data_IF_581108938578
#
_entry.id   IF_581108938578
#
_cell.length_a   1.000
_cell.length_b   1.000
_cell.length_c   1.000
_cell.angle_alpha   90.00
_cell.angle_beta   90.00
_cell.angle_gamma   90.00
#
_symmetry.space_group_name_H-M   'P 1'
#
loop_
_entity.id
_entity.type
_entity.pdbx_description
1 polymer ?
#
# COMPACT_ATOMS: atom_id res chain seq x y z
N UNK A 1 -9.29 -15.30 -8.23
CA UNK A 1 -9.02 -14.39 -6.63
C UNK A 1 -9.92 -13.41 -6.91
N UNK A 2 -10.72 -12.77 -6.04
CA UNK A 2 -11.52 -11.51 -5.96
C UNK A 2 -10.45 -10.40 -6.07
N UNK A 3 -10.01 -9.69 -6.76
CA UNK A 3 -9.33 -8.43 -7.03
C UNK A 3 -9.61 -7.55 -5.90
N UNK A 4 -8.71 -7.03 -4.99
CA UNK A 4 -9.14 -6.06 -3.95
C UNK A 4 -8.80 -4.50 -4.38
N UNK A 5 -10.01 -4.09 -5.07
CA UNK A 5 -9.75 -2.73 -5.26
C UNK A 5 -10.56 -1.91 -4.37
N UNK A 6 -9.98 -0.33 -4.15
CA UNK A 6 -10.35 -0.34 -3.41
C UNK A 6 -11.75 1.31 -3.47
N UNK A 7 -12.15 2.19 -3.40
CA UNK A 7 -12.90 3.06 -3.67
C UNK A 7 -12.18 3.92 -4.50
N UNK A 8 -11.25 4.40 -4.64
CA UNK A 8 -10.30 5.39 -5.18
C UNK A 8 -9.98 4.21 -6.92
N UNK A 9 -10.33 3.16 -6.89
CA UNK A 9 -9.79 2.09 -7.41
C UNK A 9 -8.07 1.92 -7.64
N UNK A 10 -7.52 2.06 -6.72
CA UNK A 10 -6.24 1.29 -6.35
C UNK A 10 -6.66 -0.38 -5.82
N UNK A 11 -5.41 -0.90 -6.79
CA UNK A 11 -5.22 -2.28 -6.63
C UNK A 11 -4.76 -2.49 -5.45
N UNK A 12 -5.20 -3.21 -4.29
CA UNK A 12 -4.56 -3.48 -3.18
C UNK A 12 -3.28 -4.84 -3.71
N UNK A 13 -3.43 -5.58 -4.73
CA UNK A 13 -2.75 -6.58 -5.29
C UNK A 13 -2.15 -6.05 -5.86
N UNK A 14 -1.47 -5.00 -6.31
CA UNK A 14 -0.45 -4.19 -6.94
C UNK A 14 0.40 -3.13 -6.12
N UNK A 15 -0.44 -3.45 -5.15
CA UNK A 15 0.60 -2.63 -3.88
C UNK A 15 1.73 -3.39 -3.07
N UNK A 16 2.66 -2.92 -3.11
CA UNK A 16 3.57 -3.89 -2.34
C UNK A 16 3.42 -3.93 -0.58
N UNK A 17 2.84 -3.09 -0.19
CA UNK A 17 1.56 -3.55 1.20
C UNK A 17 0.40 -4.30 1.35
N UNK A 18 -0.19 -4.24 0.40
CA UNK A 18 -1.31 -4.95 -0.07
C UNK A 18 -1.84 -6.32 -0.40
N UNK A 19 -0.09 -6.42 -0.95
CA UNK A 19 -0.02 -7.76 -2.03
C UNK A 19 1.12 -8.74 -0.50
N UNK A 20 1.62 -7.49 0.62
CA UNK A 20 2.31 -8.09 1.31
C UNK A 20 4.13 -8.37 1.16
N UNK A 21 4.43 -8.22 -0.54
CA UNK A 21 5.66 -8.04 -0.93
C UNK A 21 6.50 -7.41 0.37
N UNK A 22 6.28 -6.21 0.61
CA UNK A 22 7.18 -5.47 1.82
C UNK A 22 7.24 -6.08 3.09
N UNK A 23 6.25 -6.78 3.69
CA UNK A 23 6.46 -7.43 4.67
C UNK A 23 7.15 -8.95 4.30
N UNK A 24 7.49 -9.43 3.37
CA UNK A 24 7.89 -10.36 2.79
C UNK A 24 9.89 -10.26 2.64
N UNK A 25 9.70 -9.16 1.92
CA UNK A 25 11.20 -8.49 1.97
C UNK A 25 11.78 -7.79 3.04
N UNK A 26 10.85 -7.31 4.04
CA UNK A 26 11.78 -7.36 5.52
C UNK A 26 11.91 -8.31 6.20
N UNK A 27 11.42 -9.80 6.21
CA UNK A 27 11.31 -10.85 6.47
C UNK A 27 12.72 -11.96 5.55
N UNK A 28 12.90 -11.41 4.40
CA UNK A 28 13.96 -11.86 3.80
C UNK A 28 15.09 -11.31 4.12
N UNK A 29 14.97 -9.85 4.05
CA UNK A 29 16.52 -8.83 4.79
C UNK A 29 17.26 -9.70 5.95
N UNK A 30 16.03 -9.49 7.05
CA UNK A 30 16.41 -10.47 8.47
C UNK A 30 16.82 -11.62 8.33
N UNK A 31 16.71 -12.84 7.59
CA UNK A 31 17.17 -13.84 6.88
C UNK A 31 18.22 -13.99 6.34
N UNK A 32 18.54 -12.97 5.48
CA UNK A 32 19.99 -12.54 4.94
C UNK A 32 21.29 -12.11 5.97
N UNK A 33 20.83 -11.03 6.54
CA UNK A 33 21.64 -10.65 7.95
C UNK A 33 22.07 -12.15 8.83
N UNK A 34 21.22 -13.14 9.13
CA UNK A 34 21.09 -13.78 10.11
C UNK A 34 22.16 -14.94 9.17
N UNK A 35 21.73 -15.09 8.09
CA UNK A 35 22.35 -16.46 7.19
C UNK A 35 23.92 -15.89 7.17
N UNK A 36 23.92 -15.22 6.64
CA UNK A 36 25.57 -14.12 6.27
C UNK A 36 26.26 -13.79 7.37
N UNK A 37 25.51 -14.09 8.42
CA UNK A 37 26.50 -13.33 9.85
C UNK A 37 26.73 -11.80 9.77
N UNK A 38 26.06 -11.13 9.06
CA UNK A 38 25.93 -10.21 8.62
C UNK A 38 26.94 -9.03 10.18
N UNK A 39 25.84 -9.10 11.29
CA UNK A 39 26.45 -8.60 12.42
C UNK A 39 27.83 -8.90 12.76
N UNK A 40 28.37 -9.81 12.57
CA UNK A 40 29.89 -10.22 12.84
C UNK A 40 30.89 -9.90 11.92
N UNK A 41 31.06 -9.17 10.81
CA UNK A 41 31.93 -8.28 9.88
C UNK A 41 31.10 -7.07 9.16
N UNK A 42 29.86 -6.32 9.82
CA UNK A 42 28.98 -5.15 9.36
C UNK A 42 30.53 -4.23 9.35
N UNK A 43 31.26 -4.38 10.59
CA UNK A 43 32.05 -3.16 10.97
C UNK A 43 33.24 -3.25 9.47
N UNK A 44 33.77 -4.26 9.25
CA UNK A 44 34.47 -4.46 8.07
C UNK A 44 33.89 -3.42 6.67
N UNK A 45 32.45 -3.30 6.58
CA UNK A 45 31.87 -2.68 5.53
C UNK A 45 32.25 -0.63 5.63
N UNK A 46 32.55 -0.06 4.65
CA UNK A 46 32.15 1.30 4.78
C UNK A 46 31.07 1.99 5.27
N UNK A 47 31.35 2.42 6.48
CA UNK A 47 30.44 3.12 7.60
C UNK A 47 29.59 2.48 8.40
N UNK A 48 29.37 0.56 8.36
CA UNK A 48 29.36 -0.17 9.00
C UNK A 48 29.52 0.35 10.70
N UNK A 49 30.39 0.82 10.92
CA UNK A 49 30.62 0.91 12.35
C UNK A 49 29.46 1.97 12.95
N UNK A 50 28.90 2.13 12.54
CA UNK A 50 27.92 3.19 12.51
C UNK A 50 26.19 2.66 12.62
N UNK A 51 26.04 1.22 12.24
CA UNK A 51 24.64 0.34 11.99
C UNK A 51 24.46 -0.12 13.52
N UNK A 52 23.29 -0.12 14.26
CA UNK A 52 22.94 -0.44 15.31
C UNK A 52 22.15 -1.79 14.63
N UNK A 53 23.44 -3.06 14.81
CA UNK A 53 22.41 -3.99 14.41
C UNK A 53 21.48 -5.10 15.15
N UNK A 54 20.83 -4.24 17.01
CA UNK A 54 20.25 -4.55 17.59
C UNK A 54 18.95 -3.94 17.10
N UNK A 55 18.96 -2.69 16.59
CA UNK A 55 17.45 -1.45 16.21
C UNK A 55 17.56 -2.25 14.93
N UNK A 56 18.19 -2.57 13.80
CA UNK A 56 17.99 -2.83 12.93
C UNK A 56 17.04 -4.12 12.67
N UNK A 57 17.43 -5.06 14.05
CA UNK A 57 16.89 -6.24 13.66
C UNK A 57 15.14 -6.37 14.16
N UNK A 58 15.05 -5.67 15.19
CA UNK A 58 13.93 -5.03 15.75
C UNK A 58 12.92 -4.04 14.60
N UNK A 59 13.51 -3.35 13.66
CA UNK A 59 12.84 -2.39 12.90
C UNK A 59 12.10 -3.60 11.85
N UNK A 60 13.13 -4.65 11.43
CA UNK A 60 12.40 -5.43 10.64
C UNK A 60 11.90 -6.20 11.05
N UNK A 61 11.53 -6.41 12.16
CA UNK A 61 10.48 -7.50 13.25
C UNK A 61 9.33 -6.48 13.05
N UNK A 62 9.28 -5.77 13.48
CA UNK A 62 8.10 -4.67 13.30
C UNK A 62 7.74 -4.50 11.85
N UNK A 63 8.49 -4.03 10.90
CA UNK A 63 8.06 -4.22 9.26
C UNK A 63 7.69 -5.39 8.93
N UNK A 64 7.99 -6.69 8.99
CA UNK A 64 7.44 -7.60 8.56
C UNK A 64 6.19 -8.57 8.87
N UNK A 65 5.63 -7.26 10.34
CA UNK A 65 4.15 -8.17 10.73
C UNK A 65 3.12 -6.62 10.21
N UNK A 66 3.73 -5.34 10.92
CA UNK A 66 2.85 -4.46 10.57
C UNK A 66 2.62 -4.06 8.87
N UNK A 67 3.71 -4.04 8.19
CA UNK A 67 3.06 -3.59 6.99
C UNK A 67 2.36 -4.33 5.76
N UNK A 68 1.43 -5.01 6.33
CA UNK A 68 0.63 -5.71 6.04
C UNK A 68 -0.83 -5.04 5.91
N UNK A 69 -0.94 -4.53 4.71
CA UNK A 69 -2.60 -3.70 4.60
C UNK A 69 -3.18 -4.33 4.00
N UNK A 70 -4.47 -5.29 4.92
CA UNK A 70 -5.86 -5.34 4.78
C UNK A 70 -6.38 -4.95 3.20
N UNK A 71 -6.39 -3.36 2.70
CA UNK A 71 -6.90 -2.72 1.99
C UNK A 71 -7.65 -2.05 2.44
N UNK A 72 -8.56 -0.72 1.92
CA UNK A 72 -8.92 -0.24 2.46
C UNK A 72 -10.35 -0.39 2.35
N UNK A 73 -11.45 -1.28 2.29
CA UNK A 73 -12.28 -1.76 2.86
C UNK A 73 -12.10 -2.86 3.55
N UNK A 74 -10.96 -3.40 4.15
CA UNK A 74 -11.23 -3.79 5.77
C UNK A 74 -10.18 -2.65 6.37
N UNK A 75 -10.56 -1.05 7.04
CA UNK A 75 -10.14 -0.14 7.10
C UNK A 75 -8.45 0.19 7.34
N UNK A 76 -7.81 -0.60 6.29
CA UNK A 76 -6.33 -0.69 5.60
C UNK A 76 -5.93 1.36 5.56
N UNK A 77 -4.67 1.14 4.86
CA UNK A 77 -4.72 2.41 4.50
C UNK A 77 -4.21 3.41 5.39
N UNK A 78 -4.57 4.91 5.04
CA UNK A 78 -3.78 5.86 6.44
C UNK A 78 -5.65 5.89 7.36
N UNK A 79 -5.19 6.15 8.74
CA UNK A 79 -6.51 6.20 9.58
C UNK A 79 -7.40 6.94 9.07
N UNK A 80 -7.20 8.39 8.44
CA UNK A 80 -8.35 9.35 7.70
C UNK A 80 -7.60 9.14 6.03
N UNK A 81 -8.92 9.19 5.30
CA UNK A 81 -9.16 8.48 4.19
C UNK A 81 -10.13 9.93 3.73
N UNK A 82 -9.95 10.98 2.90
CA UNK A 82 -11.17 11.51 2.60
C UNK A 82 -11.91 10.85 1.50
N UNK A 83 -11.37 10.25 1.05
CA UNK A 83 -12.17 9.30 -0.09
C UNK A 83 -12.91 7.67 0.34
N UNK A 84 -12.35 7.21 1.10
CA UNK A 84 -13.27 6.29 1.81
C UNK A 84 -14.46 6.91 2.60
N UNK A 85 -14.10 7.82 3.21
CA UNK A 85 -14.93 8.30 4.19
C UNK A 85 -16.11 9.44 3.53
N UNK A 86 -15.66 9.46 2.41
CA UNK A 86 -16.83 10.56 1.05
C UNK A 86 -17.42 8.99 0.67
N UNK A 87 -16.93 8.20 0.44
CA UNK A 87 -17.44 7.03 -0.60
C UNK A 87 -18.81 6.05 0.19
N UNK A 88 -18.30 5.78 1.11
CA UNK A 88 -18.68 5.00 2.75
C UNK A 88 -20.14 6.50 2.86
N UNK A 89 -20.15 7.32 3.11
CA UNK A 89 -21.05 8.50 3.42
C UNK A 89 -22.06 8.49 2.72
N UNK A 90 -21.74 8.28 1.10
CA UNK A 90 -22.28 8.20 0.02
C UNK A 90 -23.26 6.83 -0.77
N UNK A 91 -22.40 5.53 0.54
CA UNK A 91 -23.21 4.29 -0.40
C UNK A 91 -22.56 3.84 -1.55
N UNK A 92 -21.50 4.83 -1.89
CA UNK A 92 -20.78 4.53 -3.30
C UNK A 92 -19.87 3.03 -3.15
N UNK A 93 -20.07 2.09 -4.68
CA UNK A 93 -19.30 1.04 -4.10
C UNK A 93 -17.75 1.30 -4.93
N UNK A 94 -17.67 2.58 -5.89
CA UNK A 94 -16.98 3.23 -6.39
C UNK A 94 -16.81 4.67 -6.03
N UNK A 95 -15.48 5.33 -6.74
CA UNK A 95 -15.67 6.68 -6.66
C UNK A 95 -16.49 6.49 -8.15
N UNK A 96 -16.33 6.15 -9.25
CA UNK A 96 -16.69 6.62 -10.74
C UNK A 96 -17.99 6.40 -10.92
N UNK A 97 -19.12 6.02 -9.77
CA UNK A 97 -20.70 6.59 -9.49
C UNK A 97 -21.10 7.24 -9.26
N UNK A 98 -19.60 8.47 -9.32
CA UNK A 98 -19.91 9.63 -8.84
C UNK A 98 -20.14 10.69 -9.66
N UNK A 99 -21.10 11.35 -9.76
CA UNK A 99 -21.11 13.04 -10.86
C UNK A 99 -20.20 13.57 -10.62
N UNK A 100 -19.58 13.90 -9.52
CA UNK A 100 -18.68 14.76 -9.42
C UNK A 100 -17.42 14.44 -9.26
N UNK A 101 -16.93 13.50 -9.50
CA UNK A 101 -15.14 12.43 -9.44
C UNK A 101 -14.49 13.76 -10.11
N UNK A 102 -14.77 14.32 -11.34
CA UNK A 102 -13.93 14.71 -12.63
C UNK A 102 -13.47 16.81 -11.40
N UNK A 103 -14.01 17.25 -10.76
CA UNK A 103 -14.27 17.88 -9.95
C UNK A 103 -13.74 17.54 -8.18
N UNK A 104 -13.64 16.62 -8.14
CA UNK A 104 -13.46 15.92 -6.47
C UNK A 104 -12.10 16.13 -6.12
N UNK A 105 -11.71 17.36 -5.05
CA UNK A 105 -10.26 17.39 -4.45
C UNK A 105 -10.45 16.64 -3.27
N UNK A 106 -11.11 15.44 -3.32
CA UNK A 106 -10.60 14.38 -2.28
C UNK A 106 -9.56 13.09 -2.39
N UNK A 107 -9.08 13.45 -4.09
CA UNK A 107 -7.64 13.12 -4.15
C UNK A 107 -6.59 13.82 -4.14
N UNK A 108 -6.59 14.99 -3.77
CA UNK A 108 -5.69 15.89 -3.99
C UNK A 108 -4.14 15.31 -3.49
N UNK A 109 -4.66 15.05 -2.16
CA UNK A 109 -3.81 14.72 -0.99
C UNK A 109 -2.19 13.35 -2.12
N UNK A 110 -3.26 12.43 -3.18
CA UNK A 110 -2.26 11.79 -3.60
C UNK A 110 -1.48 12.69 -4.40
N UNK A 111 -0.45 11.59 -4.85
CA UNK A 111 0.72 12.31 -5.94
C UNK A 111 -0.07 12.57 -7.69
N UNK A 112 -0.50 11.90 -7.56
CA UNK A 112 -0.95 12.05 -8.78
C UNK A 112 -2.36 12.09 -8.70
N UNK A 113 -3.56 12.88 -8.30
CA UNK A 113 -4.56 12.79 -7.89
C UNK A 113 -5.31 12.17 -9.74
N UNK A 114 -5.76 12.77 -10.69
CA UNK A 114 -5.62 12.69 -12.04
C UNK A 114 -6.19 11.48 -12.84
N UNK A 115 -4.65 10.82 -12.85
CA UNK A 115 -4.16 9.29 -13.39
C UNK A 115 -5.18 8.46 -12.40
N UNK A 116 -5.58 8.39 -10.86
CA UNK A 116 -6.41 7.99 -9.73
C UNK A 116 -8.16 8.10 -11.13
N UNK A 117 -8.31 9.50 -10.83
CA UNK A 117 -9.73 9.44 -11.58
C UNK A 117 -9.81 8.70 -13.12
N UNK A 118 -8.67 9.14 -13.72
CA UNK A 118 -8.52 8.03 -15.18
C UNK A 118 -8.88 6.78 -15.25
N UNK A 119 -8.24 6.26 -13.83
CA UNK A 119 -8.55 4.74 -13.83
C UNK A 119 -9.69 4.54 -13.42
N UNK A 120 -10.53 5.20 -12.34
CA UNK A 120 -11.71 5.04 -12.08
C UNK A 120 -12.86 4.76 -13.39
N UNK A 121 -12.15 5.73 -14.54
CA UNK A 121 -13.13 6.04 -15.60
C UNK A 121 -13.23 4.78 -16.37
N UNK A 122 -11.68 4.35 -16.76
CA UNK A 122 -11.53 2.77 -17.29
C UNK A 122 -12.09 1.98 -17.27
N UNK A 123 -12.10 1.89 -15.09
CA UNK A 123 -13.01 0.67 -14.60
C UNK A 123 -14.49 0.65 -14.61
N UNK A 124 -14.87 2.33 -15.34
CA UNK A 124 -16.45 1.94 -15.47
C UNK A 124 -16.69 1.65 -16.67
N UNK A 125 -15.68 1.80 -18.02
CA UNK A 125 -16.02 1.53 -18.64
C UNK A 125 -15.51 -0.05 -18.81
N UNK A 126 -14.58 -0.70 -18.60
CA UNK A 126 -14.52 -2.43 -18.64
C UNK A 126 -15.94 -2.71 -17.99
N UNK A 127 -16.31 -2.56 -16.81
CA UNK A 127 -17.28 -2.85 -16.13
C UNK A 127 -18.80 -2.53 -16.90
N UNK A 128 -19.07 -1.85 -18.07
CA UNK A 128 -20.27 -2.08 -18.93
C UNK A 128 -19.98 -3.21 -19.91
N UNK A 129 -18.74 -3.50 -19.82
CA UNK A 129 -18.47 -4.67 -21.01
C UNK A 129 -18.84 -6.38 -20.48
N UNK A 130 -19.16 -6.34 -19.74
CA UNK A 130 -19.69 -7.86 -18.92
C UNK A 130 -20.85 -8.29 -19.40
N UNK A 131 -21.25 -9.15 -20.69
CA UNK A 131 -22.32 -10.14 -20.81
C UNK A 131 -23.28 -10.79 -20.00
#
# INVERSE_FOLDING_TARGET
MSVRIGYCGINCDECAMGNGDFAETAKKLKNYIKVFGLSQWIDELPGGNRVDMRNLNKALDILSVYTRCAGCREMGGPTVCPIRDCAQSKGLKFCYECDELDKCKKFDWLGEPQKFKERLKQMKESAGDTP
#
